data_IF_078472011855
#
_entry.id   IF_078472011855
#
_cell.length_a   1.000
_cell.length_b   1.000
_cell.length_c   1.000
_cell.angle_alpha   90.00
_cell.angle_beta   90.00
_cell.angle_gamma   90.00
#
_symmetry.space_group_name_H-M   'P 1'
#
loop_
_entity.id
_entity.type
_entity.pdbx_description
1 polymer ?
#
# COMPACT_ATOMS: atom_id res chain seq x y z
N UNK A 1 53.63 -14.45 -3.12
CA UNK A 1 52.88 -15.27 -4.02
C UNK A 1 51.78 -16.11 -3.38
N UNK A 2 50.28 -15.97 -4.05
CA UNK A 2 49.52 -16.86 -3.60
C UNK A 2 49.16 -17.57 -2.89
N UNK A 3 47.62 -17.64 -2.07
CA UNK A 3 46.10 -17.71 -2.94
C UNK A 3 45.09 -17.49 -2.04
N UNK A 4 44.33 -16.60 -2.70
CA UNK A 4 42.86 -16.73 -1.90
C UNK A 4 42.26 -17.28 -2.68
N UNK A 5 41.83 -18.83 -1.23
CA UNK A 5 41.21 -20.26 -1.74
C UNK A 5 39.81 -19.55 -1.66
N UNK A 6 38.86 -18.67 -2.11
CA UNK A 6 36.97 -18.66 -2.13
C UNK A 6 36.28 -19.74 -2.42
N UNK A 7 36.36 -20.51 -1.54
CA UNK A 7 35.39 -21.67 -1.13
C UNK A 7 34.23 -21.24 -1.87
N UNK A 8 34.00 -21.71 -3.39
CA UNK A 8 32.22 -21.67 -3.79
C UNK A 8 31.56 -22.85 -2.87
N UNK A 9 30.22 -22.33 -2.36
CA UNK A 9 29.48 -22.42 -1.80
C UNK A 9 29.17 -23.41 -2.64
N UNK A 10 28.71 -25.37 -2.43
CA UNK A 10 27.85 -26.11 -3.12
C UNK A 10 27.05 -25.29 -2.90
N UNK A 11 26.08 -25.18 -3.98
CA UNK A 11 24.34 -24.52 -3.87
C UNK A 11 24.02 -25.72 -4.12
N UNK A 12 22.86 -26.76 -3.20
CA UNK A 12 21.62 -27.68 -3.51
C UNK A 12 20.63 -27.44 -4.35
N UNK A 13 21.21 -27.77 -5.37
CA UNK A 13 19.98 -27.56 -6.67
C UNK A 13 18.51 -27.93 -5.92
N UNK A 14 18.38 -28.84 -5.58
CA UNK A 14 16.93 -29.29 -5.46
C UNK A 14 16.85 -28.48 -4.08
N UNK A 15 17.34 -28.22 -3.06
CA UNK A 15 17.16 -27.24 -1.85
C UNK A 15 16.67 -25.71 -2.57
N UNK A 16 16.85 -25.21 -3.54
CA UNK A 16 16.52 -24.16 -4.56
C UNK A 16 14.99 -24.32 -4.67
N UNK A 17 15.01 -25.41 -5.61
CA UNK A 17 13.96 -25.96 -6.50
C UNK A 17 12.68 -26.22 -5.44
N UNK A 18 12.63 -26.41 -4.37
CA UNK A 18 12.09 -26.51 -2.76
C UNK A 18 11.78 -25.40 -2.26
N UNK A 19 12.36 -24.55 -2.26
CA UNK A 19 12.43 -23.30 -2.13
C UNK A 19 11.05 -22.41 -2.90
N UNK A 20 11.04 -22.48 -4.22
CA UNK A 20 10.67 -21.82 -5.47
C UNK A 20 9.31 -23.05 -5.99
N UNK A 21 9.17 -24.05 -5.39
CA UNK A 21 7.77 -24.78 -5.37
C UNK A 21 6.82 -23.71 -4.17
N UNK A 22 7.57 -24.17 -3.00
CA UNK A 22 6.67 -23.71 -1.97
C UNK A 22 6.58 -21.79 -1.93
N UNK A 23 7.55 -20.89 -2.93
CA UNK A 23 7.03 -19.82 -2.80
C UNK A 23 5.62 -19.69 -4.07
N UNK A 24 5.71 -20.50 -5.09
CA UNK A 24 4.66 -20.62 -5.86
C UNK A 24 3.60 -21.40 -5.65
N UNK A 25 3.58 -22.25 -4.47
CA UNK A 25 2.29 -22.80 -4.30
C UNK A 25 1.71 -21.71 -3.03
N UNK A 26 2.60 -20.97 -2.04
CA UNK A 26 1.97 -20.03 -1.01
C UNK A 26 1.47 -18.76 -2.47
N UNK A 27 1.74 -18.46 -3.92
CA UNK A 27 0.95 -17.21 -3.78
C UNK A 27 -0.11 -17.94 -4.48
N UNK A 28 -0.14 -18.81 -5.39
CA UNK A 28 -1.15 -19.88 -6.39
C UNK A 28 -2.63 -19.76 -4.58
N UNK A 29 -1.67 -20.11 -3.63
CA UNK A 29 -2.73 -20.23 -2.12
C UNK A 29 -3.76 -18.75 -2.03
N UNK A 30 -2.51 -17.96 -1.71
CA UNK A 30 -3.02 -16.13 -1.65
C UNK A 30 -3.57 -16.08 -2.82
N UNK A 31 -3.90 -16.18 -4.06
CA UNK A 31 -4.75 -15.78 -5.26
C UNK A 31 -5.63 -16.19 -5.18
N UNK A 32 -6.12 -17.49 -5.03
CA UNK A 32 -7.10 -17.97 -4.19
C UNK A 32 -8.30 -17.75 -3.42
N UNK A 33 -7.67 -17.57 -2.55
CA UNK A 33 -8.01 -16.76 -1.29
C UNK A 33 -8.36 -15.37 -1.27
N UNK A 34 -8.04 -14.83 -1.88
CA UNK A 34 -7.77 -13.22 -2.53
C UNK A 34 -9.02 -12.34 -2.60
N UNK A 35 -10.16 -13.36 -3.65
CA UNK A 35 -11.25 -12.72 -3.82
C UNK A 35 -12.64 -12.78 -2.46
N UNK A 36 -11.79 -14.24 -1.51
CA UNK A 36 -12.64 -14.22 -0.15
C UNK A 36 -12.11 -13.28 0.57
N UNK A 37 -11.37 -12.99 0.59
CA UNK A 37 -10.48 -11.82 1.76
C UNK A 37 -10.67 -10.50 1.38
N UNK A 38 -10.32 -10.14 0.04
CA UNK A 38 -10.39 -8.56 -0.36
C UNK A 38 -11.12 -8.85 -1.49
N UNK A 39 -12.24 -9.52 -2.31
CA UNK A 39 -12.98 -9.12 -3.15
C UNK A 39 -14.14 -8.03 -2.96
N UNK A 40 -14.06 -7.65 -2.01
CA UNK A 40 -15.30 -6.45 -1.53
C UNK A 40 -14.32 -4.76 -1.65
N UNK A 41 -12.82 -5.33 -2.28
CA UNK A 41 -12.19 -3.86 -3.08
C UNK A 41 -11.97 -4.42 -4.54
N UNK A 42 -12.36 -5.02 -5.19
CA UNK A 42 -13.07 -5.06 -6.45
C UNK A 42 -14.40 -4.01 -6.23
N UNK A 43 -14.35 -2.99 -6.94
CA UNK A 43 -15.34 -1.83 -7.30
C UNK A 43 -16.28 -2.92 -7.70
N UNK A 44 -17.53 -2.64 -7.03
CA UNK A 44 -18.70 -3.15 -7.80
C UNK A 44 -18.66 -2.59 -9.27
N UNK A 45 -18.50 -3.09 -10.31
CA UNK A 45 -18.50 -2.73 -11.81
C UNK A 45 -19.06 -3.80 -11.87
N UNK A 46 -20.54 -3.50 -12.06
CA UNK A 46 -22.22 -3.64 -12.53
C UNK A 46 -23.14 -4.24 -11.08
N UNK A 47 -23.33 -3.55 -10.27
CA UNK A 47 -24.60 -3.48 -9.84
C UNK A 47 -25.49 -2.59 -10.82
N UNK A 48 -26.48 -2.90 -11.71
CA UNK A 48 -26.89 -2.61 -12.81
C UNK A 48 -27.56 -1.03 -11.73
N UNK A 49 -27.29 0.22 -11.83
CA UNK A 49 -28.42 1.20 -11.35
C UNK A 49 -30.15 0.98 -10.85
N UNK A 50 -30.02 1.01 -9.62
CA UNK A 50 -31.43 0.48 -9.57
C UNK A 50 -32.30 1.90 -10.62
N UNK A 51 -33.47 1.29 -11.00
CA UNK A 51 -34.20 1.75 -11.94
C UNK A 51 -34.90 2.28 -10.78
N UNK A 52 -34.89 3.56 -10.69
CA UNK A 52 -35.71 4.27 -9.58
C UNK A 52 -36.86 4.91 -10.64
N UNK A 53 -38.18 3.39 -10.47
CA UNK A 53 -38.92 3.92 -10.85
C UNK A 53 -40.05 4.28 -9.71
N UNK A 54 -39.97 5.67 -9.63
CA UNK A 54 -40.69 6.32 -8.56
C UNK A 54 -41.31 7.68 -8.99
N UNK A 55 -42.18 7.52 -9.90
CA UNK A 55 -43.44 8.64 -9.92
C UNK A 55 -43.91 8.68 -8.84
N UNK A 56 -44.52 10.28 -8.38
CA UNK A 56 -45.10 10.87 -7.66
C UNK A 56 -44.34 11.52 -6.84
N UNK A 57 -44.49 13.18 -7.30
CA UNK A 57 -44.27 14.52 -6.30
C UNK A 57 -43.17 15.19 -6.69
N UNK A 58 -43.98 16.26 -7.64
CA UNK A 58 -43.77 17.72 -7.83
C UNK A 58 -43.82 18.59 -6.63
N UNK A 59 -42.27 19.26 -6.32
CA UNK A 59 -42.90 19.98 -6.11
C UNK A 59 -41.65 20.90 -6.38
N UNK A 60 -41.66 22.31 -6.38
CA UNK A 60 -40.52 23.57 -7.00
C UNK A 60 -39.65 23.67 -5.62
N UNK A 61 -38.35 24.05 -5.94
CA UNK A 61 -37.05 24.50 -5.12
C UNK A 61 -36.07 24.83 -5.68
N UNK A 62 -35.55 25.83 -6.50
CA UNK A 62 -34.49 26.04 -7.18
C UNK A 62 -33.59 26.36 -6.43
N UNK A 63 -32.16 26.08 -6.48
CA UNK A 63 -30.95 26.77 -6.03
C UNK A 63 -29.78 25.77 -6.35
N UNK A 64 -29.01 26.44 -7.75
CA UNK A 64 -27.73 25.59 -8.27
C UNK A 64 -27.01 26.23 -7.31
N UNK A 65 -26.45 24.55 -6.79
CA UNK A 65 -24.93 25.51 -5.98
C UNK A 65 -23.85 25.82 -6.92
N UNK A 66 -23.53 26.76 -7.44
CA UNK A 66 -22.43 27.51 -7.62
C UNK A 66 -21.15 26.48 -7.48
N UNK A 67 -20.84 26.27 -8.86
CA UNK A 67 -19.61 25.15 -9.34
C UNK A 67 -18.57 26.12 -8.40
N UNK A 68 -17.89 26.24 -7.66
CA UNK A 68 -16.81 26.28 -6.92
C UNK A 68 -15.39 25.50 -7.65
N UNK A 69 -15.13 26.02 -8.66
CA UNK A 69 -14.59 25.67 -9.88
C UNK A 69 -13.00 24.79 -8.96
N UNK A 70 -13.25 23.48 -8.45
CA UNK A 70 -12.05 22.53 -7.84
C UNK A 70 -11.02 22.66 -9.30
N UNK A 71 -10.30 23.65 -9.32
CA UNK A 71 -8.91 23.68 -9.96
C UNK A 71 -8.88 22.34 -9.75
N UNK A 72 -8.39 21.62 -11.01
CA UNK A 72 -7.66 20.32 -10.83
C UNK A 72 -6.13 20.87 -10.89
N UNK A 73 -5.50 21.44 -10.20
CA UNK A 73 -3.61 21.95 -10.20
C UNK A 73 -3.71 20.62 -10.76
N UNK A 74 -2.94 20.29 -12.05
CA UNK A 74 -2.37 19.78 -12.80
C UNK A 74 -0.64 19.47 -11.95
N UNK A 75 -0.90 19.15 -10.77
CA UNK A 75 0.44 18.66 -10.40
C UNK A 75 1.59 18.18 -10.79
N UNK A 76 2.53 18.32 -11.33
CA UNK A 76 3.37 18.04 -12.52
C UNK A 76 3.78 16.40 -11.74
N UNK A 77 3.77 15.86 -12.75
CA UNK A 77 4.15 14.28 -12.13
C UNK A 77 5.48 14.38 -10.98
N UNK A 78 6.29 15.27 -11.34
CA UNK A 78 7.20 15.63 -9.95
C UNK A 78 6.80 15.93 -8.86
N UNK A 79 5.93 16.73 -8.39
CA UNK A 79 4.75 16.99 -6.83
C UNK A 79 4.17 15.65 -6.86
N UNK A 80 3.56 14.49 -7.32
CA UNK A 80 3.00 13.51 -7.20
C UNK A 80 3.99 12.94 -7.38
N UNK A 81 5.59 13.04 -7.61
CA UNK A 81 6.29 11.85 -7.08
C UNK A 81 6.75 11.79 -5.85
N UNK A 82 7.03 13.39 -5.57
CA UNK A 82 7.87 14.04 -4.27
C UNK A 82 6.42 13.38 -3.33
N UNK A 83 5.46 13.64 -3.26
CA UNK A 83 4.53 13.60 -2.27
C UNK A 83 4.64 12.07 -1.93
N UNK A 84 4.43 11.32 -3.33
CA UNK A 84 4.81 9.54 -3.17
C UNK A 84 6.32 9.02 -2.46
N UNK A 85 7.00 9.80 -2.42
CA UNK A 85 8.40 9.71 -1.78
C UNK A 85 7.93 10.39 -0.19
N UNK A 86 7.98 11.44 -0.39
CA UNK A 86 7.12 12.00 1.32
C UNK A 86 6.16 10.96 2.00
N UNK A 87 5.37 10.02 1.64
CA UNK A 87 4.72 8.93 2.34
C UNK A 87 5.24 7.81 2.35
N UNK A 88 6.71 7.60 1.53
CA UNK A 88 7.23 6.20 2.12
C UNK A 88 8.15 6.23 2.96
N UNK A 89 8.93 7.53 3.34
CA UNK A 89 9.60 8.02 4.58
C UNK A 89 9.55 7.41 5.59
N UNK A 90 10.29 7.03 7.21
CA UNK A 90 9.72 6.51 8.36
C UNK A 90 9.44 7.69 8.69
N UNK A 91 8.44 7.95 10.17
CA UNK A 91 8.10 8.77 10.73
C UNK A 91 9.87 9.39 11.44
N UNK A 92 10.87 8.79 11.37
CA UNK A 92 11.93 9.79 11.90
C UNK A 92 12.35 11.11 11.41
N UNK A 93 12.03 10.42 9.57
CA UNK A 93 12.52 11.59 8.95
C UNK A 93 11.48 12.43 8.99
N UNK A 94 10.36 12.65 9.45
CA UNK A 94 9.48 13.60 9.01
C UNK A 94 9.05 14.27 10.40
N UNK A 95 9.30 14.01 11.27
CA UNK A 95 9.32 14.52 12.23
C UNK A 95 10.34 14.64 13.13
N UNK A 96 10.54 15.68 13.77
CA UNK A 96 11.60 15.74 14.93
C UNK A 96 11.79 14.65 16.10
N UNK A 97 10.48 14.49 16.74
CA UNK A 97 10.46 13.69 17.69
C UNK A 97 8.87 12.96 17.66
N UNK A 98 8.37 11.70 18.37
CA UNK A 98 7.44 11.04 18.01
C UNK A 98 6.21 11.70 18.76
N UNK A 99 4.92 11.51 17.31
CA UNK A 99 3.86 12.52 17.66
C UNK A 99 2.37 11.61 18.08
N UNK A 100 3.06 10.42 17.75
CA UNK A 100 1.84 9.42 18.44
C UNK A 100 2.39 8.27 19.19
N UNK A 101 2.17 7.45 20.16
CA UNK A 101 2.74 6.26 20.64
C UNK A 101 3.10 5.53 20.10
N UNK A 102 2.74 4.61 18.91
CA UNK A 102 2.89 3.86 17.81
C UNK A 102 4.38 4.27 17.45
N UNK A 103 4.62 6.09 17.24
CA UNK A 103 5.93 6.69 16.76
C UNK A 103 7.38 6.35 18.22
N UNK A 104 6.91 5.88 18.65
CA UNK A 104 7.75 6.06 20.37
C UNK A 104 8.45 4.44 20.12
N UNK A 105 8.06 3.71 19.66
CA UNK A 105 9.12 2.74 18.94
C UNK A 105 10.26 2.70 18.09
N UNK A 106 11.13 2.26 18.76
CA UNK A 106 12.26 2.44 17.79
C UNK A 106 12.85 4.23 17.86
N UNK A 107 12.38 4.86 18.43
CA UNK A 107 12.30 6.13 18.26
C UNK A 107 13.06 6.68 19.59
N UNK A 108 13.83 6.17 20.58
CA UNK A 108 14.40 6.22 21.93
C UNK A 108 15.45 4.93 21.12
N UNK A 109 16.85 5.67 21.40
CA UNK A 109 18.35 4.75 21.73
C UNK A 109 17.76 3.43 22.95
N UNK A 110 18.11 2.61 22.23
CA UNK A 110 17.81 1.21 23.52
C UNK A 110 18.53 1.68 24.68
N UNK A 111 17.99 1.64 25.78
CA UNK A 111 19.10 1.73 27.01
C UNK A 111 19.70 0.30 27.43
N UNK A 112 19.45 -0.38 26.66
CA UNK A 112 20.50 -1.61 27.14
C UNK A 112 21.72 -1.52 26.79
N UNK A 113 22.64 -0.78 27.43
CA UNK A 113 23.70 -0.75 27.46
C UNK A 113 24.06 -0.90 28.85
N UNK A 114 23.83 -2.18 29.00
CA UNK A 114 24.61 -2.61 30.23
C UNK A 114 25.95 -2.05 30.29
N UNK A 115 26.54 -1.08 31.18
CA UNK A 115 27.84 -1.01 31.74
C UNK A 115 28.28 -1.71 33.11
#
# INVERSE_FOLDING_TARGET
MAEGGGGRKEHNEVHNAVIWKQRVDGELKSQAEWEENWGFLRGNEAAPAPTRTGDAGSATGGRVPSDGGRSQSNKSEDERYQALLNRTKPPKEKYSRPVTTTHEVGWRPSQNGYG
#
